data_IF_457045828035
#
_entry.id   IF_457045828035
#
_cell.length_a   1.000
_cell.length_b   1.000
_cell.length_c   1.000
_cell.angle_alpha   90.00
_cell.angle_beta   90.00
_cell.angle_gamma   90.00
#
_symmetry.space_group_name_H-M   'P 1'
#
loop_
_entity.id
_entity.type
_entity.pdbx_description
1 polymer ?
#
# COMPACT_ATOMS: atom_id res chain seq x y z
N UNK A 1 -46.06 15.38 -47.21
CA UNK A 1 -46.00 16.22 -46.13
C UNK A 1 -45.42 14.99 -45.17
N UNK A 2 -46.24 14.10 -44.96
CA UNK A 2 -45.86 13.15 -44.13
C UNK A 2 -44.58 12.57 -43.64
N UNK A 3 -44.35 12.02 -44.97
CA UNK A 3 -42.99 11.46 -45.64
C UNK A 3 -41.64 12.01 -46.00
N UNK A 4 -42.26 13.66 -46.07
CA UNK A 4 -40.80 14.53 -45.81
C UNK A 4 -40.52 14.62 -44.29
N UNK A 5 -41.73 14.20 -43.08
CA UNK A 5 -41.18 14.65 -41.70
C UNK A 5 -40.88 13.40 -40.83
N UNK A 6 -41.19 12.37 -41.40
CA UNK A 6 -40.34 11.43 -41.13
C UNK A 6 -38.86 11.33 -42.02
N UNK A 7 -38.45 11.26 -43.09
CA UNK A 7 -36.90 11.76 -43.47
C UNK A 7 -36.42 12.67 -42.68
N UNK A 8 -37.39 13.93 -42.68
CA UNK A 8 -36.12 15.18 -41.68
C UNK A 8 -36.21 14.22 -40.54
N UNK A 9 -36.96 13.71 -39.72
CA UNK A 9 -36.46 13.17 -37.99
C UNK A 9 -35.45 12.11 -38.33
N UNK A 10 -35.41 11.37 -39.63
CA UNK A 10 -34.14 10.54 -39.48
C UNK A 10 -32.95 10.93 -39.97
N UNK A 11 -32.97 12.12 -40.82
CA UNK A 11 -31.62 13.10 -40.68
C UNK A 11 -31.28 13.86 -39.22
N UNK A 12 -32.74 14.13 -38.42
CA UNK A 12 -32.17 14.90 -37.00
C UNK A 12 -31.66 13.19 -36.08
N UNK A 13 -32.04 12.25 -36.20
CA UNK A 13 -31.52 11.30 -35.45
C UNK A 13 -30.22 10.94 -35.41
N UNK A 14 -29.71 10.47 -37.33
CA UNK A 14 -28.64 10.29 -37.49
C UNK A 14 -27.69 11.39 -37.10
N UNK A 15 -27.61 12.92 -37.18
CA UNK A 15 -27.00 14.01 -37.07
C UNK A 15 -26.62 14.26 -35.15
N UNK A 16 -27.48 13.58 -34.38
CA UNK A 16 -27.83 13.59 -33.35
C UNK A 16 -26.56 12.48 -32.91
N UNK A 17 -26.70 11.71 -33.55
CA UNK A 17 -25.89 10.15 -33.10
C UNK A 17 -24.62 10.77 -33.41
N UNK A 18 -24.38 11.27 -34.80
CA UNK A 18 -22.71 12.02 -34.93
C UNK A 18 -22.54 12.87 -33.73
N UNK A 19 -22.97 13.62 -34.06
CA UNK A 19 -22.42 14.41 -32.22
C UNK A 19 -22.05 13.99 -31.30
N UNK A 20 -23.34 13.23 -30.63
CA UNK A 20 -22.58 12.55 -29.66
C UNK A 20 -21.34 11.49 -29.45
N UNK A 21 -21.38 10.76 -31.06
CA UNK A 21 -20.16 10.24 -30.92
C UNK A 21 -18.76 11.60 -30.77
N UNK A 22 -18.84 12.30 -31.32
CA UNK A 22 -18.07 13.20 -31.01
C UNK A 22 -17.84 14.12 -30.19
N UNK A 23 -18.58 13.94 -29.41
CA UNK A 23 -18.70 14.19 -27.93
C UNK A 23 -18.17 13.03 -26.88
N UNK A 24 -18.30 11.91 -27.15
CA UNK A 24 -17.82 10.93 -26.47
C UNK A 24 -16.49 10.75 -26.72
N UNK A 25 -15.43 11.30 -27.47
CA UNK A 25 -14.56 10.55 -28.33
C UNK A 25 -13.78 12.35 -27.49
N UNK A 26 -14.50 13.38 -27.24
CA UNK A 26 -13.58 14.52 -27.03
C UNK A 26 -13.56 14.34 -25.77
N UNK A 27 -14.45 13.89 -24.60
CA UNK A 27 -14.30 13.44 -23.51
C UNK A 27 -13.36 12.32 -22.70
N UNK A 28 -13.56 11.09 -23.82
CA UNK A 28 -12.35 10.38 -23.88
C UNK A 28 -10.87 10.54 -23.68
N UNK A 29 -10.95 11.82 -24.65
CA UNK A 29 -9.22 12.20 -24.97
C UNK A 29 -8.95 13.43 -23.94
N UNK A 30 -10.06 14.00 -23.49
CA UNK A 30 -10.10 15.22 -22.16
C UNK A 30 -9.64 14.24 -20.73
N UNK A 31 -9.66 12.85 -20.70
CA UNK A 31 -10.06 12.04 -20.03
C UNK A 31 -8.12 11.00 -19.70
N UNK A 32 -8.05 11.09 -20.97
CA UNK A 32 -6.68 10.26 -21.07
C UNK A 32 -5.32 11.48 -21.28
N UNK A 33 -5.46 12.85 -21.48
CA UNK A 33 -4.81 13.94 -21.27
C UNK A 33 -4.70 14.34 -20.13
N UNK A 34 -6.03 14.28 -19.16
CA UNK A 34 -5.84 14.55 -17.67
C UNK A 34 -4.96 13.69 -16.81
N UNK A 35 -5.11 11.87 -17.74
CA UNK A 35 -4.54 10.68 -16.99
C UNK A 35 -3.06 10.89 -17.59
N UNK A 36 -2.61 11.30 -18.31
CA UNK A 36 -1.18 11.35 -18.66
C UNK A 36 -0.80 12.57 -18.06
N UNK A 37 -1.00 13.89 -17.89
CA UNK A 37 -0.59 14.56 -17.05
C UNK A 37 -0.68 14.47 -15.66
N UNK A 38 -1.85 13.73 -15.14
CA UNK A 38 -1.65 13.19 -13.80
C UNK A 38 -0.62 12.22 -13.57
N UNK A 39 -0.40 11.38 -14.66
CA UNK A 39 0.87 10.24 -14.52
C UNK A 39 2.72 11.41 -14.65
N UNK A 40 1.99 11.86 -15.56
CA UNK A 40 3.65 12.34 -15.48
C UNK A 40 4.31 13.40 -14.27
N UNK A 41 2.61 14.52 -13.42
CA UNK A 41 3.29 15.09 -12.61
C UNK A 41 3.79 14.06 -11.49
N UNK A 42 2.84 12.67 -11.34
CA UNK A 42 3.62 11.70 -10.24
C UNK A 42 5.05 10.88 -10.38
N UNK A 43 5.43 10.94 -11.96
CA UNK A 43 6.88 10.65 -11.94
C UNK A 43 7.50 11.86 -11.64
N UNK A 44 7.46 13.58 -11.96
CA UNK A 44 7.87 14.17 -11.63
C UNK A 44 8.17 14.97 -9.83
N UNK A 45 7.24 14.66 -9.69
CA UNK A 45 6.88 14.40 -8.17
C UNK A 45 7.87 13.58 -6.78
N UNK A 46 8.03 12.11 -7.52
CA UNK A 46 8.63 11.74 -6.94
C UNK A 46 9.96 10.89 -7.49
N UNK A 47 10.37 11.85 -8.66
CA UNK A 47 11.41 11.14 -9.55
C UNK A 47 12.83 10.76 -8.93
N UNK A 48 13.15 11.04 -7.85
CA UNK A 48 14.31 10.42 -6.92
C UNK A 48 14.19 9.38 -6.03
N UNK A 49 12.69 8.44 -6.08
CA UNK A 49 12.10 7.25 -5.85
C UNK A 49 11.19 6.75 -6.87
N UNK A 50 11.43 6.34 -8.24
CA UNK A 50 11.17 5.98 -9.19
C UNK A 50 10.17 4.54 -8.46
N UNK A 51 11.14 3.59 -8.36
CA UNK A 51 10.98 2.41 -7.86
C UNK A 51 10.06 1.66 -6.63
N UNK A 52 9.21 3.32 -6.04
CA UNK A 52 8.27 2.97 -5.24
C UNK A 52 7.00 3.59 -6.56
N UNK A 53 7.05 3.96 -7.41
CA UNK A 53 5.82 4.54 -8.21
C UNK A 53 4.76 3.28 -8.73
N UNK A 54 3.55 2.56 -8.47
CA UNK A 54 3.31 2.09 -8.97
C UNK A 54 3.01 0.62 -8.15
N UNK A 55 4.18 1.01 -7.08
CA UNK A 55 3.97 -0.49 -5.36
C UNK A 55 3.88 0.11 -4.56
N UNK A 56 3.49 1.49 -4.27
CA UNK A 56 2.94 2.10 -3.57
C UNK A 56 1.74 3.13 -3.82
N UNK A 57 0.86 3.04 -3.12
CA UNK A 57 -0.17 4.05 -3.86
C UNK A 57 0.20 5.32 -3.57
N UNK A 58 -0.02 6.64 -4.79
CA UNK A 58 0.14 7.96 -4.51
C UNK A 58 -0.07 8.86 -3.87
N UNK A 59 -1.09 8.58 -3.34
CA UNK A 59 -1.96 9.09 -2.49
C UNK A 59 -1.21 9.20 -0.57
N UNK A 60 -0.59 7.86 -0.21
CA UNK A 60 0.18 7.59 0.55
C UNK A 60 1.83 8.35 0.41
N UNK A 61 2.50 7.79 -0.81
CA UNK A 61 3.24 8.68 -1.45
C UNK A 61 3.48 10.03 -1.05
N UNK A 62 2.25 10.64 -1.40
CA UNK A 62 2.13 11.89 -1.38
C UNK A 62 1.86 12.38 -0.32
N UNK A 63 0.94 12.28 0.45
CA UNK A 63 0.68 12.68 2.70
C UNK A 63 1.90 12.17 2.91
N UNK A 64 2.70 11.35 3.25
CA UNK A 64 3.71 11.30 3.92
C UNK A 64 4.60 11.94 3.62
N UNK A 65 5.71 11.54 1.94
CA UNK A 65 6.59 12.63 1.47
C UNK A 65 6.62 13.80 1.77
N UNK A 66 4.81 14.64 1.80
CA UNK A 66 5.17 15.81 2.19
C UNK A 66 5.39 15.80 3.34
N UNK A 67 4.43 15.35 4.57
CA UNK A 67 5.07 15.78 6.06
C UNK A 67 6.32 14.91 6.39
N UNK A 68 7.13 14.20 5.66
CA UNK A 68 8.72 14.26 5.71
C UNK A 68 9.26 15.16 5.20
N UNK A 69 8.99 16.08 4.35
CA UNK A 69 9.80 17.04 3.31
C UNK A 69 9.70 18.02 4.32
N UNK A 70 8.34 18.62 4.64
CA UNK A 70 8.33 19.83 5.04
C UNK A 70 8.52 19.90 6.52
N UNK A 71 8.40 18.68 7.22
CA UNK A 71 7.91 18.61 8.97
C UNK A 71 9.41 17.73 9.73
N UNK A 72 9.92 16.91 8.72
CA UNK A 72 10.88 15.86 9.17
C UNK A 72 10.07 15.15 10.52
N UNK A 73 9.19 14.34 10.01
CA UNK A 73 8.20 13.81 10.96
C UNK A 73 8.39 12.08 10.76
N UNK A 74 8.84 11.84 11.96
CA UNK A 74 8.95 10.37 11.96
C UNK A 74 7.16 9.16 11.58
N UNK A 75 7.38 8.98 10.34
CA UNK A 75 6.14 7.96 10.33
C UNK A 75 5.89 6.90 10.71
N UNK A 76 6.77 6.17 11.66
CA UNK A 76 7.11 5.14 12.02
C UNK A 76 6.11 4.71 13.16
N UNK A 77 5.65 6.23 13.68
CA UNK A 77 4.69 6.33 14.84
C UNK A 77 3.04 6.11 14.29
N UNK A 78 2.85 6.21 13.01
CA UNK A 78 1.67 6.47 12.61
C UNK A 78 1.46 4.65 12.30
N UNK A 79 2.38 4.12 11.84
CA UNK A 79 2.29 2.81 12.02
C UNK A 79 1.91 2.09 13.28
N UNK A 80 2.92 2.52 14.12
CA UNK A 80 2.84 2.20 15.75
C UNK A 80 1.32 2.23 15.97
N UNK A 81 0.42 3.61 15.60
CA UNK A 81 -0.57 4.00 16.06
C UNK A 81 -1.55 3.07 15.36
N UNK A 82 -2.10 2.58 14.32
CA UNK A 82 -2.26 1.68 13.45
C UNK A 82 -2.31 0.27 14.26
N UNK A 83 -1.20 -0.32 14.64
CA UNK A 83 -1.07 -1.70 14.95
C UNK A 83 -1.34 -1.21 16.68
N UNK A 84 -1.31 -0.91 17.18
CA UNK A 84 -2.07 -0.41 18.70
C UNK A 84 -3.63 -0.46 18.64
N UNK A 85 -4.19 0.32 17.80
CA UNK A 85 -5.51 0.69 17.46
C UNK A 85 -5.97 -1.12 17.09
N UNK A 86 -4.97 -1.69 16.14
CA UNK A 86 -6.32 -3.00 15.67
C UNK A 86 -6.04 -4.28 16.78
N UNK A 87 -4.70 -3.84 17.26
CA UNK A 87 -4.51 -5.10 18.40
C UNK A 87 -5.41 -4.62 19.33
N UNK A 88 -5.53 -3.00 19.81
CA UNK A 88 -6.75 -3.40 21.40
C UNK A 88 -8.23 -3.07 20.52
N UNK A 89 -8.36 -3.06 19.23
CA UNK A 89 -9.74 -3.36 18.39
C UNK A 89 -9.75 -4.73 18.27
N UNK A 90 -9.61 -5.67 18.67
CA UNK A 90 -9.43 -7.58 19.24
C UNK A 90 -10.39 -7.57 20.56
N UNK A 91 -10.46 -6.48 21.14
CA UNK A 91 -11.10 -6.67 22.55
C UNK A 91 -11.64 -7.76 23.33
N UNK A 92 -11.36 -8.65 22.65
CA UNK A 92 -11.53 -10.06 23.63
C UNK A 92 -10.05 -11.35 23.43
N UNK A 93 -9.74 -11.57 22.74
CA UNK A 93 -8.99 -12.78 22.30
C UNK A 93 -7.77 -12.35 21.86
N UNK A 94 -7.04 -12.88 22.99
CA UNK A 94 -5.58 -13.38 23.16
C UNK A 94 -4.78 -13.61 21.95
N UNK A 95 -5.39 -14.68 21.61
CA UNK A 95 -4.79 -15.45 20.52
C UNK A 95 -4.55 -14.48 19.55
N UNK A 96 -5.54 -13.76 19.06
CA UNK A 96 -5.56 -12.65 17.87
C UNK A 96 -4.43 -11.44 18.31
N UNK A 97 -4.54 -11.28 19.51
CA UNK A 97 -3.53 -10.03 19.93
C UNK A 97 -1.56 -10.70 19.79
N UNK A 98 -1.59 -11.94 20.35
CA UNK A 98 -0.65 -12.48 20.33
C UNK A 98 -0.18 -12.92 18.45
N UNK A 99 -0.73 -12.68 17.68
CA UNK A 99 -1.02 -12.56 16.24
C UNK A 99 -0.45 -11.74 16.06
N UNK A 100 -0.84 -10.19 15.83
CA UNK A 100 -0.76 -8.65 16.06
C UNK A 100 0.45 -8.67 16.82
N UNK A 101 0.95 -9.03 17.53
CA UNK A 101 2.61 -8.70 18.29
C UNK A 101 3.15 -9.52 17.39
N UNK A 102 3.10 -10.89 16.71
CA UNK A 102 4.27 -11.41 15.93
C UNK A 102 4.45 -10.52 14.75
N UNK A 103 3.38 -10.63 14.21
CA UNK A 103 3.70 -9.19 13.13
C UNK A 103 4.35 -7.88 13.24
N UNK A 104 4.04 -7.22 14.08
CA UNK A 104 4.74 -6.12 14.71
C UNK A 104 6.60 -6.34 15.05
N UNK A 105 6.70 -7.50 15.27
CA UNK A 105 8.26 -8.02 15.86
C UNK A 105 8.22 -8.10 14.50
N UNK A 106 7.93 -8.79 13.63
CA UNK A 106 8.61 -8.57 11.91
C UNK A 106 8.43 -8.14 11.36
N UNK A 107 7.84 -6.87 11.41
CA UNK A 107 7.99 -5.39 11.02
C UNK A 107 9.00 -4.71 11.40
N UNK A 108 9.34 -4.70 12.95
CA UNK A 108 10.28 -4.10 13.60
C UNK A 108 12.24 -4.91 12.86
N UNK A 109 11.85 -6.45 12.88
CA UNK A 109 12.61 -7.05 11.42
C UNK A 109 13.07 -6.59 10.25
N UNK A 110 12.03 -6.39 9.69
CA UNK A 110 11.41 -5.80 8.40
C UNK A 110 12.49 -4.22 8.18
N UNK A 111 12.31 -3.63 9.21
CA UNK A 111 12.75 -2.27 9.13
C UNK A 111 14.43 -2.44 9.78
N UNK A 112 14.58 -2.75 10.24
CA UNK A 112 16.17 -3.36 10.51
C UNK A 112 17.16 -4.05 9.00
N UNK A 113 16.05 -4.93 8.59
CA UNK A 113 16.53 -5.28 6.84
C UNK A 113 16.90 -4.05 6.18
N UNK A 114 15.60 -4.01 5.76
CA UNK A 114 15.72 -2.48 5.04
C UNK A 114 16.88 -1.46 5.12
N UNK A 115 17.31 -1.28 6.23
CA UNK A 115 18.37 -0.03 7.11
C UNK A 115 19.51 -1.31 6.63
N UNK A 116 19.86 -2.42 6.96
CA UNK A 116 21.07 -3.20 6.20
C UNK A 116 21.25 -3.52 5.22
N UNK A 117 20.52 -3.67 4.33
CA UNK A 117 20.44 -4.58 3.09
C UNK A 117 20.18 -4.02 2.04
N UNK A 118 19.29 -2.77 1.89
CA UNK A 118 19.05 -1.87 0.84
C UNK A 118 19.48 -0.29 0.91
N UNK A 119 19.79 -0.40 -0.48
CA UNK A 119 19.64 1.54 -0.70
C UNK A 119 18.80 2.43 -0.21
N UNK A 120 18.34 2.27 0.66
CA UNK A 120 16.84 3.51 0.68
C UNK A 120 17.08 4.20 1.71
N UNK A 121 16.69 5.43 2.26
CA UNK A 121 16.47 6.73 2.74
C UNK A 121 15.60 6.10 3.61
N UNK A 122 16.36 7.07 4.90
CA UNK A 122 15.31 6.78 6.55
C UNK A 122 13.54 6.87 5.59
N UNK A 123 13.49 7.70 4.53
CA UNK A 123 11.87 8.23 4.39
C UNK A 123 11.03 6.86 3.85
N UNK A 124 12.40 5.98 2.72
CA UNK A 124 11.82 5.38 2.10
C UNK A 124 11.59 3.66 3.10
N UNK A 125 12.55 3.45 3.78
CA UNK A 125 12.02 2.29 5.33
C UNK A 125 10.97 2.81 5.60
N UNK A 126 10.68 4.15 5.75
CA UNK A 126 9.39 4.53 6.92
C UNK A 126 7.96 4.10 6.13
N UNK A 127 8.17 4.81 4.63
CA UNK A 127 6.68 4.67 4.10
C UNK A 127 6.73 3.44 3.39
N UNK A 128 7.59 2.19 3.35
CA UNK A 128 7.55 0.77 3.15
C UNK A 128 6.31 -0.01 4.39
N UNK A 129 6.80 0.33 5.69
CA UNK A 129 6.03 0.04 6.86
C UNK A 129 5.19 0.47 7.19
N UNK A 130 4.48 1.73 6.62
CA UNK A 130 3.41 2.05 6.80
C UNK A 130 2.03 1.75 5.73
N UNK A 131 3.15 1.66 4.58
CA UNK A 131 1.98 0.81 3.37
C UNK A 131 2.13 -0.32 3.98
N UNK A 132 2.52 -1.15 4.35
CA UNK A 132 2.71 -2.53 5.34
C UNK A 132 0.98 -2.38 6.05
N UNK A 133 1.71 -1.49 7.31
CA UNK A 133 0.43 -1.51 8.13
C UNK A 133 -1.02 -1.17 8.15
N UNK A 134 -0.81 0.00 6.64
CA UNK A 134 -2.67 0.65 6.08
C UNK A 134 -2.94 -0.54 5.85
N UNK A 135 -2.10 -1.59 4.91
CA UNK A 135 -3.07 -2.57 4.16
C UNK A 135 -4.04 -3.81 5.34
N UNK A 136 -2.98 -3.93 6.40
CA UNK A 136 -3.23 -4.46 7.73
C UNK A 136 -4.68 -4.17 8.38
N UNK A 137 -4.45 -2.62 8.39
CA UNK A 137 -5.60 -2.23 9.25
C UNK A 137 -6.57 -2.60 8.36
N UNK A 138 -6.86 -2.09 7.15
CA UNK A 138 -7.51 -2.06 5.90
C UNK A 138 -8.52 -3.66 6.23
N UNK A 139 -7.81 -4.64 6.03
CA UNK A 139 -7.97 -5.79 6.08
C UNK A 139 -8.72 -6.58 7.71
N UNK A 140 -7.62 -5.96 8.88
CA UNK A 140 -8.51 -5.90 10.46
C UNK A 140 -10.12 -5.21 10.74
N UNK A 141 -10.16 -4.27 10.04
CA UNK A 141 -11.83 -3.65 9.49
C UNK A 141 -12.75 -4.99 9.09
N UNK A 142 -11.97 -5.82 8.32
CA UNK A 142 -12.77 -7.02 8.20
C UNK A 142 -13.23 -8.32 9.57
N UNK A 143 -12.21 -8.21 10.38
CA UNK A 143 -12.97 -9.51 11.27
C UNK A 143 -13.79 -9.29 12.26
N UNK A 144 -14.50 -8.17 11.75
CA UNK A 144 -16.01 -7.70 12.70
C UNK A 144 -16.94 -9.09 12.56
N UNK A 145 -17.43 -10.50 13.28
CA UNK A 145 -18.20 -11.22 13.13
C UNK A 145 -17.81 -12.31 12.79
N UNK A 146 -16.71 -12.05 12.35
CA UNK A 146 -15.87 -13.62 12.06
C UNK A 146 -15.62 -14.34 13.21
N UNK A 147 -15.29 -15.60 13.05
CA UNK A 147 -14.64 -16.82 13.93
C UNK A 147 -13.13 -16.79 14.11
N UNK A 148 -12.59 -17.35 14.83
CA UNK A 148 -11.30 -17.48 15.01
C UNK A 148 -10.56 -18.06 13.98
N UNK A 149 -10.66 -19.19 13.62
CA UNK A 149 -9.95 -19.73 12.68
C UNK A 149 -10.26 -19.30 11.24
N UNK A 150 -11.12 -18.70 10.90
CA UNK A 150 -10.86 -17.69 9.44
C UNK A 150 -10.22 -16.60 9.90
N UNK A 151 -10.13 -15.90 10.95
CA UNK A 151 -9.36 -14.65 11.67
C UNK A 151 -7.72 -15.37 11.50
N UNK A 152 -7.45 -16.58 11.95
CA UNK A 152 -5.98 -17.21 12.24
C UNK A 152 -5.56 -17.32 10.46
N UNK A 153 -6.21 -17.68 9.47
CA UNK A 153 -6.37 -17.89 8.01
C UNK A 153 -5.90 -16.91 7.46
N UNK A 154 -6.77 -15.41 7.86
CA UNK A 154 -6.47 -14.48 7.33
C UNK A 154 -4.94 -13.92 7.51
N UNK A 155 -4.25 -14.41 8.29
CA UNK A 155 -2.94 -13.83 8.65
C UNK A 155 -1.98 -14.54 8.24
N UNK A 156 -2.44 -15.80 7.20
CA UNK A 156 -1.72 -16.56 6.54
C UNK A 156 -1.75 -16.01 5.03
N UNK A 157 -2.45 -15.08 4.78
CA UNK A 157 -2.61 -14.72 3.26
C UNK A 157 -2.09 -13.26 3.53
N UNK A 158 -2.34 -12.47 2.07
CA UNK A 158 -2.44 -11.15 1.62
C UNK A 158 -3.33 -10.35 2.87
N UNK A 159 -2.94 -9.04 3.24
CA UNK A 159 -1.81 -8.35 2.97
C UNK A 159 -0.88 -9.02 4.21
N UNK A 160 -0.84 -9.88 5.29
CA UNK A 160 0.02 -10.39 6.54
C UNK A 160 1.30 -10.75 5.70
N UNK A 161 1.00 -11.70 4.75
CA UNK A 161 2.45 -12.31 4.36
C UNK A 161 2.74 -11.39 3.06
N UNK A 162 2.44 -10.32 2.47
CA UNK A 162 3.28 -9.20 1.80
C UNK A 162 4.95 -8.52 2.41
N UNK A 163 4.66 -9.03 3.43
CA UNK A 163 6.27 -8.42 4.40
C UNK A 163 6.95 -8.28 3.24
N UNK A 164 7.65 -9.44 2.64
CA UNK A 164 8.77 -9.78 2.01
C UNK A 164 8.83 -9.09 0.32
N UNK A 165 7.43 -9.01 -0.34
CA UNK A 165 7.08 -8.45 -1.52
C UNK A 165 7.24 -7.18 -0.94
N UNK A 166 7.40 -6.46 0.04
CA UNK A 166 7.47 -4.93 0.46
C UNK A 166 9.17 -4.64 0.52
N UNK A 167 9.59 -6.00 0.81
CA UNK A 167 11.41 -5.52 1.22
C UNK A 167 11.72 -5.77 -0.58
N UNK A 168 11.45 -6.25 -1.40
CA UNK A 168 11.39 -6.58 -2.99
C UNK A 168 11.58 -4.78 -3.32
N UNK A 169 10.34 -4.55 -3.00
CA UNK A 169 10.22 -2.99 -3.95
C UNK A 169 11.59 -2.43 -4.12
N UNK A 170 12.50 -2.29 -3.27
CA UNK A 170 13.53 -1.45 -2.67
C UNK A 170 15.24 -2.16 -3.07
N UNK A 171 16.16 -1.22 -3.66
CA UNK A 171 16.97 -1.07 -4.48
C UNK A 171 18.35 -2.38 -3.31
N UNK A 172 18.67 -3.29 -3.55
CA UNK A 172 19.68 -3.96 -2.79
C UNK A 172 21.21 -3.12 -3.42
N UNK A 173 21.83 -3.10 -1.76
CA UNK A 173 23.26 -2.89 -1.96
C UNK A 173 24.09 -3.66 -2.92
N UNK A 174 24.91 -3.14 -3.48
CA UNK A 174 25.76 -3.78 -4.00
C UNK A 174 26.32 -4.90 -3.29
N UNK A 175 27.00 -5.24 -1.87
CA UNK A 175 27.62 -6.30 -1.16
C UNK A 175 26.16 -6.77 -0.64
N UNK A 176 25.35 -6.97 -1.10
CA UNK A 176 24.19 -7.76 -0.42
C UNK A 176 24.34 -8.86 -0.13
N UNK A 177 24.17 -9.74 0.54
CA UNK A 177 24.27 -11.40 1.34
C UNK A 177 23.11 -12.59 0.16
N UNK A 178 23.85 -13.76 -0.13
CA UNK A 178 23.16 -14.40 -0.97
C UNK A 178 22.00 -14.95 0.02
N UNK A 179 21.71 -15.04 1.57
CA UNK A 179 20.84 -15.29 2.81
C UNK A 179 20.26 -14.02 3.17
N UNK A 180 19.06 -13.85 3.24
CA UNK A 180 18.34 -13.07 3.52
C UNK A 180 17.12 -13.39 5.00
N UNK A 181 16.92 -12.53 5.67
CA UNK A 181 16.46 -12.88 6.84
C UNK A 181 14.82 -13.53 6.45
N UNK A 182 14.20 -14.71 6.45
CA UNK A 182 12.68 -15.22 5.86
C UNK A 182 12.00 -14.33 7.10
N UNK A 183 10.55 -14.31 7.09
CA UNK A 183 9.64 -13.75 8.10
C UNK A 183 8.88 -15.43 7.92
N UNK A 184 8.96 -16.26 7.80
CA UNK A 184 8.04 -17.27 7.77
C UNK A 184 8.91 -18.34 8.29
N UNK A 185 8.68 -19.21 9.12
CA UNK A 185 8.86 -20.47 10.31
C UNK A 185 9.33 -21.44 8.97
N UNK A 186 10.32 -22.66 9.88
CA UNK A 186 11.35 -23.62 9.06
C UNK A 186 10.11 -24.49 8.26
N UNK A 187 8.56 -24.05 8.08
CA UNK A 187 7.81 -25.01 7.38
C UNK A 187 7.12 -24.24 7.00
N UNK A 188 7.62 -22.95 6.52
CA UNK A 188 7.20 -21.45 5.63
C UNK A 188 6.17 -21.45 5.68
N UNK A 189 5.33 -21.51 6.99
CA UNK A 189 4.12 -21.14 7.79
C UNK A 189 4.68 -19.69 8.30
N UNK A 190 3.34 -18.19 8.47
CA UNK A 190 3.54 -16.99 8.49
C UNK A 190 2.32 -16.89 10.19
N UNK A 191 2.67 -15.99 10.84
CA UNK A 191 3.99 -15.28 11.11
C UNK A 191 4.54 -16.45 11.80
N UNK A 192 6.23 -15.70 11.83
CA UNK A 192 6.89 -16.75 12.67
C UNK A 192 6.81 -16.58 14.18
N UNK A 193 7.30 -17.08 15.10
CA UNK A 193 7.54 -15.91 16.00
C UNK A 193 9.03 -15.53 15.59
N UNK A 194 8.51 -14.54 16.46
CA UNK A 194 9.58 -13.19 16.36
C UNK A 194 10.07 -12.98 17.69
N UNK A 195 11.12 -12.02 18.12
CA UNK A 195 10.97 -11.53 19.02
C UNK A 195 11.25 -9.74 19.14
N UNK A 196 11.64 -9.74 17.56
CA UNK A 196 11.62 -8.18 17.63
C UNK A 196 12.87 -7.76 17.01
N UNK A 197 13.21 -6.51 16.39
CA UNK A 197 14.34 -6.14 16.54
C UNK A 197 14.70 -5.14 17.46
N UNK A 198 15.48 -5.49 18.25
CA UNK A 198 15.68 -4.63 20.07
C UNK A 198 16.17 -3.30 19.47
N UNK A 199 17.21 -3.09 18.23
CA UNK A 199 17.27 -1.86 18.12
C UNK A 199 15.97 -0.36 17.64
N UNK A 200 14.80 -1.30 17.06
CA UNK A 200 14.20 -0.70 16.17
C UNK A 200 13.21 -0.59 17.10
N UNK A 201 12.83 -1.55 18.22
CA UNK A 201 11.93 -1.38 19.42
C UNK A 201 12.35 -0.15 20.51
N UNK A 202 13.46 -0.23 20.75
CA UNK A 202 14.04 1.14 21.76
C UNK A 202 13.83 2.44 21.13
N UNK A 203 13.65 2.11 19.04
CA UNK A 203 13.81 3.67 18.80
C UNK A 203 12.29 4.35 18.51
N UNK A 204 11.40 3.25 18.71
CA UNK A 204 9.95 3.46 18.13
C UNK A 204 9.22 3.50 19.96
N UNK A 205 9.43 3.39 21.16
CA UNK A 205 8.80 3.00 21.77
C UNK A 205 9.49 4.14 22.95
N UNK A 206 10.11 5.45 22.57
CA UNK A 206 10.67 7.01 23.21
C UNK A 206 9.99 8.08 23.00
#
# INVERSE_FOLDING_TARGET
>A
MTLLYILLAIIAYILWRIYRQKEEEKEQIADEKYDAEWEAKKKEEHKDYPHLIGNIDYTWLKLFGKLYIEKNISHLNAAFSMYLKESNNTKLDMEVDMLFNSVWDLTEELLEHLETYHESTKYENEIAIITYWQLIAEEAESFVGKDMEAIKKAFRTTPFTDIEKISSFFPKKDNHPDKELSFRDEKGEFPRESKGSKLIHDRITV
#
